data_IF_671003553362
#
_entry.id   IF_671003553362
#
_cell.length_a   1.000
_cell.length_b   1.000
_cell.length_c   1.000
_cell.angle_alpha   90.00
_cell.angle_beta   90.00
_cell.angle_gamma   90.00
#
_symmetry.space_group_name_H-M   'P 1'
#
loop_
_entity.id
_entity.type
_entity.pdbx_description
1 polymer ?
#
# COMPACT_ATOMS: atom_id res chain seq x y z
N UNK A 1 26.04 -16.21 -14.76
CA UNK A 1 26.84 -16.54 -13.45
C UNK A 1 26.19 -15.56 -12.97
N UNK A 2 25.34 -15.44 -11.84
CA UNK A 2 24.66 -14.46 -11.29
C UNK A 2 25.38 -13.69 -10.11
N UNK A 3 25.92 -12.89 -10.04
CA UNK A 3 26.42 -11.50 -9.72
C UNK A 3 25.80 -10.49 -8.45
N UNK A 4 25.48 -10.92 -6.80
CA UNK A 4 25.45 -9.60 -5.96
C UNK A 4 26.22 -8.24 -6.51
N UNK A 5 26.02 -7.06 -6.64
CA UNK A 5 27.05 -5.81 -6.44
C UNK A 5 26.69 -5.24 -5.03
N UNK A 6 27.75 -5.33 -4.15
CA UNK A 6 27.66 -4.97 -3.05
C UNK A 6 28.68 -3.58 -2.57
N UNK A 7 27.81 -2.42 -2.05
CA UNK A 7 28.19 -1.19 -1.60
C UNK A 7 27.53 -1.30 0.08
N UNK A 8 28.47 -0.80 0.43
CA UNK A 8 28.53 -0.14 1.67
C UNK A 8 27.87 -1.77 2.39
N UNK A 9 28.44 -3.27 2.23
CA UNK A 9 27.56 -4.15 3.05
C UNK A 9 26.79 -4.73 2.49
N UNK A 10 25.93 -3.84 1.48
CA UNK A 10 24.20 -3.77 0.95
C UNK A 10 24.32 -4.46 -0.54
N UNK A 11 23.84 -4.90 -0.77
CA UNK A 11 23.21 -5.44 -2.34
C UNK A 11 22.64 -4.33 -2.71
N UNK A 12 23.25 -3.64 -3.95
CA UNK A 12 23.04 -2.36 -4.40
C UNK A 12 22.01 -3.24 -6.12
N UNK A 13 22.86 -3.89 -6.80
CA UNK A 13 22.16 -4.90 -7.73
C UNK A 13 22.25 -6.11 -7.68
N UNK A 14 21.29 -6.58 -8.72
CA UNK A 14 22.19 -8.22 -9.04
C UNK A 14 21.63 -8.42 -10.71
N UNK A 15 23.29 -8.71 -11.14
CA UNK A 15 23.60 -8.93 -12.19
C UNK A 15 23.98 -10.76 -13.04
N UNK A 16 23.64 -10.65 -13.95
CA UNK A 16 23.83 -11.80 -14.67
C UNK A 16 25.31 -11.54 -15.76
N UNK A 17 26.21 -12.02 -15.59
CA UNK A 17 27.12 -12.35 -16.60
C UNK A 17 27.95 -13.57 -16.94
N UNK A 18 28.33 -13.85 -17.78
CA UNK A 18 28.92 -14.66 -18.12
C UNK A 18 30.12 -15.12 -17.46
N UNK A 19 31.24 -13.94 -17.52
CA UNK A 19 32.01 -13.44 -16.81
C UNK A 19 32.18 -12.26 -15.70
N UNK A 20 32.34 -12.57 -14.24
CA UNK A 20 32.88 -10.95 -13.88
C UNK A 20 33.95 -10.15 -14.13
N UNK A 21 34.91 -10.22 -14.77
CA UNK A 21 36.02 -9.29 -15.30
C UNK A 21 35.36 -8.67 -16.17
N UNK A 22 33.95 -9.03 -17.21
CA UNK A 22 32.86 -8.02 -18.12
C UNK A 22 32.83 -6.51 -17.25
N UNK A 23 32.43 -6.93 -15.88
CA UNK A 23 31.84 -5.71 -15.63
C UNK A 23 32.69 -5.06 -14.66
N UNK A 24 33.60 -3.91 -15.38
CA UNK A 24 33.98 -3.20 -14.65
C UNK A 24 33.71 -2.23 -13.61
N UNK A 25 33.83 -2.21 -11.86
CA UNK A 25 33.06 -1.68 -10.94
C UNK A 25 34.15 -1.61 -9.80
N UNK A 26 34.31 -0.51 -9.49
CA UNK A 26 34.57 -0.27 -7.93
C UNK A 26 34.05 -1.01 -6.84
N UNK A 27 32.33 -2.05 -7.18
CA UNK A 27 31.91 -2.41 -6.22
C UNK A 27 32.11 -3.58 -6.07
N UNK A 28 31.95 -4.61 -4.48
CA UNK A 28 32.13 -5.71 -4.52
C UNK A 28 31.50 -6.74 -5.44
N UNK A 29 31.69 -7.81 -6.02
CA UNK A 29 30.92 -8.93 -6.97
C UNK A 29 31.37 -9.85 -5.85
N UNK A 30 29.98 -10.61 -5.00
CA UNK A 30 29.81 -11.73 -4.73
C UNK A 30 28.79 -12.64 -6.10
N UNK A 31 29.39 -13.60 -5.73
CA UNK A 31 28.81 -14.64 -7.17
C UNK A 31 27.44 -15.00 -5.76
N UNK A 32 26.12 -15.60 -6.47
CA UNK A 32 25.48 -15.42 -5.99
C UNK A 32 23.44 -15.94 -6.40
N UNK A 33 22.87 -17.16 -6.11
CA UNK A 33 21.91 -17.78 -7.14
C UNK A 33 20.82 -16.80 -6.32
N UNK A 34 20.78 -16.67 -5.20
CA UNK A 34 19.40 -15.90 -3.86
C UNK A 34 19.80 -14.81 -3.38
N UNK A 35 20.88 -14.06 -3.61
CA UNK A 35 20.84 -12.58 -3.04
C UNK A 35 20.07 -11.40 -3.57
N UNK A 36 19.31 -11.03 -2.73
CA UNK A 36 18.52 -9.92 -3.19
C UNK A 36 18.66 -8.58 -3.07
N UNK A 37 18.19 -7.53 -3.62
CA UNK A 37 18.68 -6.52 -3.56
C UNK A 37 18.27 -6.06 -2.05
N UNK A 38 18.74 -5.02 -1.53
CA UNK A 38 18.84 -4.64 -0.07
C UNK A 38 19.42 -5.70 0.99
N UNK A 39 19.62 -7.25 0.66
CA UNK A 39 20.15 -7.58 1.53
C UNK A 39 21.56 -7.13 2.16
N UNK A 40 22.31 -7.89 3.31
CA UNK A 40 23.22 -7.32 3.78
C UNK A 40 24.58 -8.33 3.99
N UNK A 41 25.88 -7.90 3.22
CA UNK A 41 27.04 -9.20 2.76
C UNK A 41 27.64 -8.68 4.67
N UNK A 42 27.85 -9.86 5.23
CA UNK A 42 28.58 -10.16 6.30
C UNK A 42 30.16 -10.28 6.48
N UNK A 43 30.84 -10.72 5.19
CA UNK A 43 31.95 -10.73 5.08
C UNK A 43 31.81 -12.50 4.13
N UNK A 44 30.89 -13.57 4.71
CA UNK A 44 30.22 -14.89 4.70
C UNK A 44 29.13 -14.95 3.96
N UNK A 45 28.09 -14.66 4.49
CA UNK A 45 26.90 -14.91 3.85
C UNK A 45 25.85 -13.76 3.76
N UNK A 46 25.00 -13.73 2.77
CA UNK A 46 23.50 -13.00 2.83
C UNK A 46 22.94 -13.10 3.80
N UNK A 47 22.46 -11.97 4.87
CA UNK A 47 21.78 -11.76 5.61
C UNK A 47 20.50 -10.63 5.01
N UNK A 48 19.29 -11.79 4.51
CA UNK A 48 17.85 -11.30 4.23
C UNK A 48 17.76 -10.03 4.74
N UNK A 49 17.87 -8.72 3.85
CA UNK A 49 16.71 -7.39 4.41
C UNK A 49 15.00 -7.63 4.53
N UNK A 50 14.70 -7.23 5.62
CA UNK A 50 12.89 -7.34 6.18
C UNK A 50 12.82 -7.66 4.77
N UNK A 51 11.23 -7.85 4.22
CA UNK A 51 10.43 -7.84 3.18
C UNK A 51 9.97 -6.38 3.12
N UNK A 52 10.55 -5.59 2.16
CA UNK A 52 9.76 -4.22 1.69
C UNK A 52 8.44 -4.58 2.07
N UNK A 53 7.85 -3.53 3.14
CA UNK A 53 6.09 -3.70 3.18
C UNK A 53 5.70 -3.49 1.68
N UNK A 54 4.85 -4.54 1.17
CA UNK A 54 3.88 -4.56 0.09
C UNK A 54 3.56 -2.86 -0.09
N UNK A 55 2.94 -2.47 -1.47
CA UNK A 55 2.64 -1.09 -1.79
C UNK A 55 1.14 -1.49 -1.23
N UNK A 56 0.64 -0.45 -1.10
CA UNK A 56 -0.75 -0.13 -1.06
C UNK A 56 -1.94 -0.59 -2.20
N UNK A 57 -2.73 -1.56 -2.23
CA UNK A 57 -3.02 -1.73 -3.63
C UNK A 57 -4.46 -1.39 -3.66
N UNK A 58 -4.72 -0.47 -4.28
CA UNK A 58 -6.01 0.68 -4.51
C UNK A 58 -6.38 -0.03 -5.38
N UNK A 59 -6.87 -1.01 -5.63
CA UNK A 59 -7.40 -1.67 -6.93
C UNK A 59 -8.08 -2.49 -6.17
N UNK A 60 -7.75 -3.50 -5.22
CA UNK A 60 -8.28 -4.30 -4.79
C UNK A 60 -8.97 -3.64 -3.14
N UNK A 61 -8.56 -2.66 -3.07
CA UNK A 61 -9.31 -2.08 -2.12
C UNK A 61 -10.67 -1.32 -2.65
N UNK A 62 -10.70 -0.26 -3.92
CA UNK A 62 -11.83 0.06 -4.42
C UNK A 62 -12.88 -1.35 -4.59
N UNK A 63 -12.11 -2.18 -5.22
CA UNK A 63 -12.75 -3.20 -5.88
C UNK A 63 -13.99 -3.38 -5.14
N UNK A 64 -13.40 -4.22 -3.48
CA UNK A 64 -13.90 -4.78 -2.48
C UNK A 64 -14.95 -3.78 -1.70
N UNK A 65 -14.13 -2.27 -1.60
CA UNK A 65 -15.24 -1.14 -0.86
C UNK A 65 -16.94 -1.11 -1.78
N UNK A 66 -16.47 -1.35 -3.59
CA UNK A 66 -17.30 -0.56 -4.12
C UNK A 66 -18.95 -2.19 -4.20
N UNK A 67 -17.89 -2.93 -3.92
CA UNK A 67 -19.04 -4.18 -3.54
C UNK A 67 -19.29 -4.19 -2.27
N UNK A 68 -18.89 -3.52 -0.97
CA UNK A 68 -19.50 -3.52 0.04
C UNK A 68 -20.84 -3.03 0.15
N UNK A 69 -21.93 -3.91 0.59
CA UNK A 69 -23.02 -3.87 1.19
C UNK A 69 -23.04 -2.37 1.91
N UNK A 70 -22.34 -1.99 3.12
CA UNK A 70 -22.40 -1.51 4.41
C UNK A 70 -22.09 -0.15 3.28
N UNK A 71 -20.68 -0.05 2.95
CA UNK A 71 -20.01 1.11 1.72
C UNK A 71 -21.12 2.04 0.75
N UNK A 72 -22.19 1.55 0.15
CA UNK A 72 -23.12 1.33 -0.53
C UNK A 72 -24.32 2.36 0.00
N UNK A 73 -24.73 1.48 1.20
CA UNK A 73 -25.96 1.88 2.18
C UNK A 73 -25.58 3.78 2.52
N UNK A 74 -24.22 3.47 2.97
CA UNK A 74 -23.46 4.89 3.87
C UNK A 74 -23.45 6.09 2.59
N UNK A 75 -23.08 5.36 0.92
CA UNK A 75 -22.72 6.64 0.49
C UNK A 75 -24.50 6.79 -0.05
N UNK A 76 -25.40 5.83 -0.43
CA UNK A 76 -27.15 6.45 -0.51
C UNK A 76 -27.17 7.53 0.58
N UNK A 77 -27.18 7.49 2.12
CA UNK A 77 -27.86 8.21 2.95
C UNK A 77 -27.05 9.36 3.64
N UNK A 78 -25.69 9.48 2.97
CA UNK A 78 -25.35 10.48 3.37
C UNK A 78 -25.66 11.42 2.72
N UNK A 79 -25.88 12.97 3.81
CA UNK A 79 -26.60 14.07 3.11
C UNK A 79 -25.50 14.99 2.11
N UNK A 80 -24.04 14.73 2.34
CA UNK A 80 -22.52 15.69 1.56
C UNK A 80 -22.76 14.16 0.72
N UNK A 81 -23.47 14.28 -0.76
CA UNK A 81 -23.71 13.52 -1.71
C UNK A 81 -22.33 14.40 -2.93
N UNK A 82 -22.05 15.70 -2.72
CA UNK A 82 -20.63 16.44 -3.05
C UNK A 82 -19.44 15.56 -2.58
N UNK A 83 -18.95 15.09 -1.06
CA UNK A 83 -18.23 14.38 -0.70
C UNK A 83 -18.03 12.94 -1.33
N UNK A 84 -19.48 12.55 -1.47
CA UNK A 84 -19.58 11.15 -1.68
C UNK A 84 -18.97 11.02 -3.36
N UNK A 85 -19.39 12.08 -4.38
CA UNK A 85 -19.06 12.07 -5.60
C UNK A 85 -17.40 12.35 -5.97
N UNK A 86 -16.79 12.79 -5.11
CA UNK A 86 -15.31 13.30 -4.74
C UNK A 86 -14.39 12.09 -4.34
N UNK A 87 -15.05 11.51 -3.10
CA UNK A 87 -14.32 10.01 -2.98
C UNK A 87 -14.74 9.68 -3.91
N UNK A 88 -15.68 9.14 -4.94
CA UNK A 88 -15.53 8.04 -5.58
C UNK A 88 -14.37 8.82 -6.82
N UNK A 89 -14.48 9.59 -7.10
CA UNK A 89 -13.65 10.13 -8.45
C UNK A 89 -12.14 9.75 -8.03
N UNK A 90 -11.77 10.04 -6.86
CA UNK A 90 -10.50 10.02 -6.25
C UNK A 90 -10.10 8.70 -5.97
N UNK A 91 -10.99 7.78 -5.48
CA UNK A 91 -10.64 6.63 -5.50
C UNK A 91 -9.97 5.57 -7.15
N UNK A 92 -10.89 5.88 -8.06
CA UNK A 92 -10.16 6.04 -9.37
C UNK A 92 -8.98 6.63 -9.76
N UNK A 93 -8.82 7.43 -10.02
CA UNK A 93 -7.18 8.08 -9.92
C UNK A 93 -6.37 8.05 -8.90
N UNK A 94 -6.38 7.21 -7.64
CA UNK A 94 -5.18 6.92 -6.49
C UNK A 94 -4.77 5.05 -6.98
N UNK A 95 -5.49 4.68 -7.85
CA UNK A 95 -5.40 3.38 -8.69
C UNK A 95 -4.29 3.74 -9.86
N UNK A 96 -4.60 4.79 -10.74
CA UNK A 96 -3.58 5.09 -11.74
C UNK A 96 -2.23 5.94 -11.21
N UNK A 97 -1.93 6.43 -9.90
CA UNK A 97 -0.71 6.97 -9.15
C UNK A 97 0.37 6.38 -8.86
N UNK A 98 0.11 5.12 -8.29
CA UNK A 98 0.96 3.83 -7.96
C UNK A 98 2.04 4.45 -7.36
N UNK A 99 2.18 5.20 -6.44
CA UNK A 99 3.63 5.65 -5.39
C UNK A 99 3.13 5.93 -4.33
N UNK A 100 4.20 5.09 -3.57
CA UNK A 100 4.48 4.86 -2.16
C UNK A 100 4.24 6.44 -1.50
N UNK A 101 4.11 7.66 -2.15
CA UNK A 101 4.23 8.76 -1.31
C UNK A 101 2.84 9.41 -2.00
N UNK A 102 1.55 8.49 -1.83
CA UNK A 102 0.34 9.36 -1.99
C UNK A 102 0.29 9.91 -0.80
N UNK A 103 -0.34 11.11 -0.67
CA UNK A 103 -1.21 11.95 0.33
C UNK A 103 -2.18 11.50 0.31
N UNK A 104 -2.60 10.61 1.01
CA UNK A 104 -4.47 10.23 1.47
C UNK A 104 -4.92 11.49 1.98
N UNK A 105 -4.49 12.68 2.23
CA UNK A 105 -5.28 13.81 3.07
C UNK A 105 -6.54 14.32 2.50
N UNK A 106 -6.90 14.02 1.18
CA UNK A 106 -8.25 14.23 0.93
C UNK A 106 -9.04 13.15 0.92
N UNK A 107 -8.55 12.17 0.47
CA UNK A 107 -9.08 10.70 0.70
C UNK A 107 -10.03 10.73 1.86
N UNK A 108 -8.94 10.83 2.87
CA UNK A 108 -9.64 11.01 4.30
C UNK A 108 -10.88 12.23 4.57
N UNK A 109 -10.76 13.46 4.38
CA UNK A 109 -11.37 14.25 4.45
C UNK A 109 -12.91 14.27 3.82
N UNK A 110 -12.71 13.69 2.66
CA UNK A 110 -14.08 13.52 1.66
C UNK A 110 -14.64 11.96 2.77
N UNK A 111 -13.97 11.01 2.75
CA UNK A 111 -14.75 9.90 3.45
C UNK A 111 -14.94 10.68 4.86
N UNK A 112 -14.38 11.69 5.72
CA UNK A 112 -15.08 11.84 6.99
C UNK A 112 -16.15 12.51 6.40
N UNK A 113 -16.08 13.51 5.80
CA UNK A 113 -17.05 14.54 5.49
C UNK A 113 -18.61 13.61 4.92
N UNK A 114 -18.26 12.78 4.70
CA UNK A 114 -19.54 11.46 3.78
C UNK A 114 -20.19 11.29 4.86
N UNK A 115 -18.78 10.50 5.92
CA UNK A 115 -19.52 9.72 7.53
C UNK A 115 -20.66 10.80 8.35
N UNK A 116 -20.12 12.19 8.36
CA UNK A 116 -20.30 12.92 9.29
C UNK A 116 -21.75 13.65 8.65
N UNK A 117 -21.88 13.44 7.55
CA UNK A 117 -23.41 13.72 6.72
C UNK A 117 -24.42 12.61 7.26
N UNK A 118 -23.94 11.15 7.48
CA UNK A 118 -24.91 10.34 7.97
C UNK A 118 -26.05 11.11 9.01
N UNK A 119 -27.47 10.64 8.89
CA UNK A 119 -28.62 10.23 9.76
C UNK A 119 -27.64 9.69 11.26
N UNK A 120 -28.15 9.92 12.32
CA UNK A 120 -27.40 9.01 13.55
C UNK A 120 -27.93 7.78 13.14
N UNK A 121 -29.18 7.27 12.93
CA UNK A 121 -29.86 6.17 12.51
C UNK A 121 -29.02 5.35 11.48
N UNK A 122 -28.57 6.21 10.20
CA UNK A 122 -27.91 5.34 9.27
C UNK A 122 -26.13 4.71 9.45
N UNK A 123 -25.84 5.50 10.70
CA UNK A 123 -24.49 5.37 10.97
C UNK A 123 -24.08 4.41 10.88
N UNK A 124 -22.78 3.67 10.69
CA UNK A 124 -22.05 2.43 10.31
C UNK A 124 -21.93 1.65 11.87
N UNK A 125 -22.30 0.38 11.67
CA UNK A 125 -22.51 -0.65 12.67
C UNK A 125 -21.24 -0.87 13.48
N UNK A 126 -20.66 -1.28 14.01
CA UNK A 126 -19.50 -1.81 14.06
C UNK A 126 -18.63 -2.68 13.64
N UNK A 127 -20.10 -4.15 12.84
CA UNK A 127 -19.42 -4.54 12.36
C UNK A 127 -19.44 -4.63 10.51
N UNK A 128 -19.65 -3.44 10.52
CA UNK A 128 -19.62 -2.90 8.85
C UNK A 128 -17.99 -2.37 8.91
N UNK A 129 -17.93 -1.53 10.11
CA UNK A 129 -16.74 -1.08 10.03
C UNK A 129 -15.14 -2.16 10.66
N UNK A 130 -15.35 -2.94 11.10
CA UNK A 130 -15.17 -4.17 10.95
C UNK A 130 -14.44 -4.75 9.47
N UNK A 131 -15.51 -5.22 8.90
CA UNK A 131 -15.64 -5.40 7.56
C UNK A 131 -14.97 -4.37 6.73
N UNK A 132 -14.55 -2.96 7.01
CA UNK A 132 -13.87 -2.05 6.22
C UNK A 132 -12.20 -2.18 6.67
N UNK A 133 -12.20 -2.31 7.94
CA UNK A 133 -10.62 -2.35 8.36
C UNK A 133 -10.78 -3.90 7.87
N UNK A 134 -11.12 -4.89 7.33
CA UNK A 134 -10.52 -6.28 6.74
C UNK A 134 -10.24 -5.93 5.80
N UNK A 135 -10.89 -5.40 4.71
CA UNK A 135 -10.62 -4.68 2.91
C UNK A 135 -9.47 -3.81 3.12
N UNK A 136 -9.38 -2.55 4.31
CA UNK A 136 -7.87 -2.12 4.11
C UNK A 136 -6.80 -2.81 4.70
N UNK A 137 -7.00 -4.03 5.53
CA UNK A 137 -5.50 -4.83 5.61
C UNK A 137 -5.36 -5.64 4.65
N UNK A 138 -6.42 -6.02 4.12
CA UNK A 138 -6.07 -7.21 2.44
C UNK A 138 -5.46 -6.48 1.97
N UNK A 139 -5.82 -4.90 1.69
CA UNK A 139 -5.33 -4.33 1.00
C UNK A 139 -4.15 -3.92 1.07
N UNK A 140 -3.84 -3.71 1.99
CA UNK A 140 -2.09 -3.42 2.40
C UNK A 140 -2.50 -1.46 2.62
N UNK A 141 -3.46 -0.72 2.46
CA UNK A 141 -3.84 0.70 2.80
C UNK A 141 -3.62 0.95 3.86
N UNK A 142 -2.75 2.30 3.69
CA UNK A 142 -1.98 2.84 5.30
C UNK A 142 -2.75 3.48 6.37
N UNK A 143 -4.09 3.27 6.05
CA UNK A 143 -4.71 3.78 7.45
C UNK A 143 -5.80 3.13 7.95
N UNK A 144 -6.18 3.16 8.73
CA UNK A 144 -7.52 2.27 9.33
C UNK A 144 -8.82 2.71 9.80
N UNK A 145 -9.88 2.47 10.19
CA UNK A 145 -11.14 3.01 10.67
C UNK A 145 -11.25 3.01 11.91
N UNK A 146 -11.78 4.30 12.94
CA UNK A 146 -12.16 4.59 13.93
C UNK A 146 -13.46 3.63 14.52
N UNK A 147 -13.85 4.03 15.65
CA UNK A 147 -15.54 3.69 15.73
C UNK A 147 -16.67 3.73 16.06
N UNK A 148 -16.43 5.29 15.12
CA UNK A 148 -17.39 5.95 14.34
C UNK A 148 -17.36 6.12 12.76
N UNK A 149 -16.41 5.18 12.28
CA UNK A 149 -16.25 4.56 11.14
C UNK A 149 -15.63 5.67 9.96
N UNK A 150 -15.19 6.68 10.94
CA UNK A 150 -13.83 7.34 10.43
C UNK A 150 -12.47 7.15 9.70
N UNK A 151 -11.90 7.69 8.89
CA UNK A 151 -10.78 6.96 8.95
C UNK A 151 -9.71 7.55 9.87
N UNK A 152 -8.58 6.92 10.44
CA UNK A 152 -7.83 7.20 11.19
C UNK A 152 -6.38 6.82 10.34
N UNK A 153 -5.08 7.25 10.63
CA UNK A 153 -3.82 6.92 10.87
C UNK A 153 -3.20 6.61 11.87
#
# INVERSE_FOLDING_TARGET
>A
MRYAVIKNNTVVNTIIVENSEEFSTEDLLIQSDYAGIGDRWDGKSFIASPPLPSPPNWNAFNKALLLNVAYNRVTQFSINQVAVRRLETIAISLDVASSANQDYTIFIVLWNAMIDGLPVINRPTPEEIDGWKAIALTANIPFSFAQDGKIVI
#
